data_IF_001490702536
#
_entry.id   IF_001490702536
#
_cell.length_a   1.000
_cell.length_b   1.000
_cell.length_c   1.000
_cell.angle_alpha   90.00
_cell.angle_beta   90.00
_cell.angle_gamma   90.00
#
_symmetry.space_group_name_H-M   'P 1'
#
loop_
_entity.id
_entity.type
_entity.pdbx_description
1 polymer ?
#
# COMPACT_ATOMS: atom_id res chain seq x y z
N UNK A 1 60.16 -32.32 1.52
CA UNK A 1 59.55 -32.07 2.34
C UNK A 1 60.73 -30.17 1.98
N UNK A 2 59.43 -29.19 1.13
CA UNK A 2 58.30 -28.90 1.17
C UNK A 2 58.50 -27.25 1.10
N UNK A 3 58.59 -26.73 -0.20
CA UNK A 3 58.76 -25.65 -0.63
C UNK A 3 57.43 -24.85 -0.68
N UNK A 4 57.09 -23.74 0.05
CA UNK A 4 56.11 -23.33 0.42
C UNK A 4 56.06 -22.17 -0.83
N UNK A 5 55.12 -22.38 -1.85
CA UNK A 5 55.01 -21.12 -2.77
C UNK A 5 53.92 -20.17 -2.48
N UNK A 6 55.03 -19.13 -1.99
CA UNK A 6 54.42 -17.67 -1.72
C UNK A 6 54.19 -16.45 -2.84
N UNK A 7 52.97 -16.42 -3.59
CA UNK A 7 52.21 -15.80 -3.98
C UNK A 7 52.14 -14.34 -3.69
N UNK A 8 53.19 -13.75 -4.04
CA UNK A 8 53.50 -12.29 -4.27
C UNK A 8 52.48 -11.50 -4.72
N UNK A 9 51.20 -11.10 -4.03
CA UNK A 9 50.12 -10.54 -4.73
C UNK A 9 50.58 -8.75 -4.52
N UNK A 10 51.31 -8.14 -5.42
CA UNK A 10 51.71 -7.38 -6.19
C UNK A 10 50.47 -6.78 -6.91
N UNK A 11 49.70 -5.66 -6.15
CA UNK A 11 48.09 -5.29 -6.65
C UNK A 11 48.01 -3.58 -6.27
N UNK A 12 49.09 -3.09 -6.92
CA UNK A 12 49.61 -1.30 -7.44
C UNK A 12 48.18 -1.30 -8.83
N UNK A 13 47.14 -1.08 -7.95
CA UNK A 13 46.02 -0.44 -8.89
C UNK A 13 46.21 0.93 -9.09
N UNK A 14 46.59 1.71 -9.62
CA UNK A 14 46.93 3.24 -9.67
C UNK A 14 46.14 3.39 -11.20
N UNK A 15 45.46 4.38 -10.40
CA UNK A 15 44.53 5.29 -11.00
C UNK A 15 42.94 4.41 -11.86
N UNK A 16 42.20 4.46 -11.47
CA UNK A 16 40.32 3.94 -12.00
C UNK A 16 39.92 5.33 -11.88
N UNK A 17 40.22 5.73 -13.36
CA UNK A 17 39.44 6.87 -13.77
C UNK A 17 38.37 6.45 -14.31
N UNK A 18 37.13 6.86 -12.91
CA UNK A 18 35.54 6.62 -13.31
C UNK A 18 35.09 7.39 -14.58
N UNK A 19 34.47 6.76 -14.97
CA UNK A 19 33.57 7.23 -16.24
C UNK A 19 32.58 7.38 -15.96
N UNK A 20 31.93 8.82 -16.50
CA UNK A 20 30.57 9.58 -16.16
C UNK A 20 29.63 8.38 -16.59
N UNK A 21 28.39 8.59 -16.13
CA UNK A 21 27.03 7.83 -16.92
C UNK A 21 26.11 8.80 -17.96
N UNK A 22 25.71 8.04 -18.94
CA UNK A 22 25.70 8.86 -20.17
C UNK A 22 24.63 9.34 -19.95
N UNK A 23 23.79 8.94 -19.17
CA UNK A 23 21.95 9.25 -18.88
C UNK A 23 22.28 10.63 -17.71
N UNK A 24 23.13 10.82 -16.44
CA UNK A 24 22.98 11.47 -15.30
C UNK A 24 24.28 12.16 -14.98
N UNK A 25 25.37 11.93 -15.70
CA UNK A 25 26.60 12.41 -15.92
C UNK A 25 27.63 11.86 -13.99
N UNK A 26 27.05 11.53 -13.53
CA UNK A 26 27.34 10.63 -12.06
C UNK A 26 28.37 9.51 -12.45
N UNK A 27 29.82 9.85 -12.01
CA UNK A 27 30.89 9.04 -11.80
C UNK A 27 30.32 7.79 -11.31
N UNK A 28 30.48 6.27 -12.48
CA UNK A 28 30.88 4.94 -12.48
C UNK A 28 31.97 3.87 -11.84
N UNK A 29 31.84 3.30 -11.37
CA UNK A 29 33.13 2.74 -11.08
C UNK A 29 33.20 2.01 -12.40
N UNK A 30 34.53 2.09 -13.29
CA UNK A 30 35.55 1.33 -14.44
C UNK A 30 34.13 0.06 -14.71
N UNK A 31 34.63 -1.01 -13.81
CA UNK A 31 33.31 -2.07 -13.84
C UNK A 31 31.94 -2.20 -13.28
N UNK A 32 31.70 -1.00 -13.10
CA UNK A 32 29.95 -1.00 -12.95
C UNK A 32 29.32 -0.60 -14.87
N UNK A 33 28.43 -2.21 -14.62
CA UNK A 33 27.70 -1.34 -16.10
C UNK A 33 26.34 -0.80 -15.96
N UNK A 34 25.84 -0.80 -14.69
CA UNK A 34 24.25 -0.23 -14.06
C UNK A 34 24.35 0.95 -13.71
N UNK A 35 24.33 2.42 -13.59
CA UNK A 35 24.40 3.22 -12.99
C UNK A 35 23.63 2.92 -11.61
N UNK A 36 23.94 3.60 -10.29
CA UNK A 36 23.45 2.85 -9.35
C UNK A 36 22.40 3.94 -8.99
N UNK A 37 22.83 5.53 -9.69
CA UNK A 37 21.60 6.55 -9.60
C UNK A 37 20.49 6.37 -10.04
N UNK A 38 20.85 5.92 -11.55
CA UNK A 38 19.38 6.15 -12.02
C UNK A 38 18.69 5.18 -13.01
N UNK A 39 20.30 3.41 -12.97
CA UNK A 39 19.36 2.79 -13.52
C UNK A 39 19.89 2.92 -15.08
N UNK A 40 20.63 3.38 -15.15
CA UNK A 40 21.29 3.09 -16.68
C UNK A 40 22.07 1.72 -16.76
N UNK A 41 21.46 1.42 -17.91
CA UNK A 41 22.75 0.10 -17.80
C UNK A 41 23.49 0.38 -19.88
N UNK A 42 24.56 0.55 -19.24
CA UNK A 42 25.16 0.75 -20.38
C UNK A 42 25.23 -0.27 -21.48
N UNK A 43 25.24 -1.53 -20.84
CA UNK A 43 25.84 -2.59 -22.52
C UNK A 43 24.66 -2.05 -23.39
N UNK A 44 22.83 -2.00 -22.75
CA UNK A 44 21.57 -1.99 -23.21
C UNK A 44 21.82 -0.69 -23.84
N UNK A 45 22.04 0.75 -22.92
CA UNK A 45 21.85 1.66 -23.86
C UNK A 45 20.15 2.37 -23.15
N UNK A 46 19.82 1.17 -22.21
CA UNK A 46 18.52 1.74 -21.85
C UNK A 46 18.19 1.67 -19.92
N UNK A 47 17.76 2.45 -19.78
CA UNK A 47 17.33 2.51 -18.49
C UNK A 47 16.42 1.10 -17.40
N UNK A 48 17.39 0.04 -16.68
CA UNK A 48 16.33 -0.56 -16.37
C UNK A 48 16.00 -0.56 -14.84
N UNK A 49 14.55 -0.67 -15.12
CA UNK A 49 13.65 -0.46 -13.70
C UNK A 49 14.38 -0.64 -13.00
N UNK A 50 14.29 -0.14 -11.58
CA UNK A 50 14.87 -0.18 -10.14
C UNK A 50 14.23 -1.71 -9.45
N UNK A 51 13.14 -2.60 -9.97
CA UNK A 51 12.35 -3.42 -9.73
C UNK A 51 13.23 -4.96 -10.29
N UNK A 52 13.95 -4.79 -11.35
CA UNK A 52 14.91 -5.84 -11.50
C UNK A 52 16.41 -5.62 -11.31
N UNK A 53 16.57 -4.89 -10.66
CA UNK A 53 18.39 -4.46 -10.29
C UNK A 53 18.66 -5.69 -9.25
N UNK A 54 17.39 -5.63 -7.98
CA UNK A 54 17.90 -6.42 -7.07
C UNK A 54 17.26 -7.52 -7.08
N UNK A 55 17.11 -8.51 -7.99
CA UNK A 55 16.91 -10.28 -7.92
C UNK A 55 18.16 -10.70 -8.98
N UNK A 56 19.01 -9.89 -9.81
CA UNK A 56 20.84 -10.80 -10.63
C UNK A 56 21.85 -10.94 -9.86
N UNK A 57 22.02 -10.25 -8.17
CA UNK A 57 22.60 -10.29 -7.31
C UNK A 57 23.10 -11.54 -6.78
N UNK A 58 22.34 -12.34 -6.49
CA UNK A 58 22.16 -13.79 -6.43
C UNK A 58 22.23 -14.85 -7.27
N UNK A 59 22.22 -14.88 -8.25
CA UNK A 59 22.55 -15.68 -9.91
C UNK A 59 23.93 -15.70 -10.37
N UNK A 60 24.91 -15.30 -9.71
CA UNK A 60 26.09 -15.64 -10.25
C UNK A 60 27.04 -16.18 -9.62
N UNK A 61 26.48 -17.62 -10.43
CA UNK A 61 27.12 -18.74 -10.18
C UNK A 61 26.85 -20.15 -10.57
N UNK A 62 26.74 -20.49 -11.62
CA UNK A 62 27.41 -21.54 -12.40
C UNK A 62 27.81 -21.19 -14.61
N UNK A 63 28.94 -21.35 -14.65
CA UNK A 63 29.26 -21.97 -15.99
C UNK A 63 28.64 -21.63 -17.70
N UNK A 64 29.26 -21.36 -18.45
CA UNK A 64 29.17 -21.31 -19.56
C UNK A 64 30.05 -22.86 -20.17
N UNK A 65 30.01 -22.81 -21.63
CA UNK A 65 29.42 -22.12 -22.91
C UNK A 65 29.27 -23.87 -23.78
N UNK A 66 28.22 -23.57 -24.72
CA UNK A 66 28.36 -23.93 -25.83
C UNK A 66 27.36 -23.41 -27.29
N UNK A 67 28.54 -23.39 -27.80
CA UNK A 67 28.24 -22.56 -29.40
C UNK A 67 27.24 -23.14 -30.07
N UNK A 68 26.75 -22.30 -30.55
CA UNK A 68 25.95 -22.67 -32.25
C UNK A 68 25.88 -21.25 -32.82
N UNK A 69 26.26 -21.37 -33.89
CA UNK A 69 26.39 -20.23 -35.13
C UNK A 69 25.28 -20.94 -35.94
N UNK A 70 24.62 -20.04 -36.86
CA UNK A 70 23.36 -20.06 -37.15
C UNK A 70 22.79 -19.09 -37.83
N UNK A 71 23.50 -18.31 -39.45
CA UNK A 71 22.87 -17.68 -40.54
C UNK A 71 21.84 -16.25 -40.32
N UNK A 72 21.99 -15.30 -40.76
CA UNK A 72 21.24 -14.08 -41.09
C UNK A 72 20.49 -14.08 -42.24
N UNK A 73 19.21 -14.09 -42.11
CA UNK A 73 18.77 -13.10 -43.56
C UNK A 73 17.02 -12.67 -42.81
N UNK A 74 16.82 -11.53 -43.59
CA UNK A 74 15.06 -11.39 -44.42
C UNK A 74 14.03 -10.72 -43.47
N UNK A 75 14.03 -10.04 -43.07
CA UNK A 75 12.98 -9.29 -42.52
C UNK A 75 12.48 -7.94 -42.45
N UNK A 76 12.83 -7.03 -43.42
CA UNK A 76 12.00 -5.61 -44.25
C UNK A 76 10.65 -5.65 -44.13
N UNK A 77 9.82 -5.19 -42.84
CA UNK A 77 8.77 -5.24 -43.43
C UNK A 77 7.13 -5.55 -42.55
N UNK A 78 7.39 -5.05 -40.83
CA UNK A 78 6.29 -5.11 -39.76
C UNK A 78 6.84 -4.01 -38.84
N UNK A 79 7.43 -2.84 -39.63
CA UNK A 79 7.70 -1.78 -38.69
C UNK A 79 6.31 -0.95 -38.02
N UNK A 80 5.14 -1.43 -38.69
CA UNK A 80 3.93 -0.57 -38.31
C UNK A 80 2.98 -1.07 -37.15
N UNK A 81 2.76 -2.81 -37.21
CA UNK A 81 1.77 -2.95 -36.75
C UNK A 81 2.57 -3.56 -34.65
N UNK A 82 4.02 -3.54 -34.82
CA UNK A 82 4.58 -4.11 -33.28
C UNK A 82 4.76 -2.37 -32.89
N UNK A 83 5.07 -1.63 -33.66
CA UNK A 83 4.90 -0.49 -33.10
C UNK A 83 3.78 0.12 -32.15
N UNK A 84 2.42 -0.28 -32.98
CA UNK A 84 1.06 -0.22 -31.83
C UNK A 84 1.60 -0.89 -30.83
N UNK A 85 1.53 -2.26 -31.13
CA UNK A 85 1.38 -3.66 -29.88
C UNK A 85 2.60 -2.86 -29.10
N UNK A 86 3.38 -2.52 -28.94
CA UNK A 86 4.80 -1.84 -27.82
C UNK A 86 3.94 -0.59 -27.43
N UNK A 87 3.38 0.42 -28.52
CA UNK A 87 3.28 1.38 -27.49
C UNK A 87 1.82 1.26 -26.83
N UNK A 88 0.96 0.41 -27.08
CA UNK A 88 -0.29 -0.12 -25.85
C UNK A 88 0.08 -1.03 -25.10
N UNK A 89 1.60 -1.89 -25.47
CA UNK A 89 1.96 -2.40 -24.29
C UNK A 89 2.19 -1.74 -23.11
N UNK A 90 2.86 -0.35 -23.54
CA UNK A 90 3.48 0.79 -22.54
C UNK A 90 2.56 1.39 -21.96
N UNK A 91 1.36 1.48 -22.18
CA UNK A 91 0.52 1.90 -21.81
C UNK A 91 -0.40 0.93 -20.75
N UNK A 92 -0.03 -0.27 -21.32
CA UNK A 92 -0.75 -1.10 -20.20
C UNK A 92 0.08 -1.38 -18.71
N UNK A 93 1.36 -0.94 -18.80
CA UNK A 93 2.20 -1.47 -17.40
C UNK A 93 2.41 -0.29 -16.69
N UNK A 94 1.38 0.87 -16.80
CA UNK A 94 0.83 1.53 -15.76
C UNK A 94 0.50 0.80 -14.61
N UNK A 95 1.30 1.08 -13.40
CA UNK A 95 1.06 0.92 -12.49
C UNK A 95 -0.21 1.03 -11.50
N UNK A 96 -1.26 0.18 -10.82
CA UNK A 96 -2.36 0.82 -10.36
C UNK A 96 -2.30 2.45 -10.03
N UNK A 97 -1.25 2.25 -8.91
CA UNK A 97 -0.82 3.55 -7.84
C UNK A 97 0.20 4.40 -9.02
N UNK A 98 0.19 4.87 -10.45
CA UNK A 98 1.31 5.95 -10.61
C UNK A 98 1.43 6.56 -9.75
N UNK A 99 2.81 6.90 -9.66
CA UNK A 99 3.46 8.02 -9.62
C UNK A 99 3.21 9.26 -10.03
N UNK A 100 2.13 9.83 -9.08
CA UNK A 100 1.39 10.76 -9.52
C UNK A 100 1.37 12.30 -8.45
N UNK A 101 2.13 13.08 -9.00
CA UNK A 101 1.89 14.66 -8.23
C UNK A 101 0.52 14.24 -7.30
N UNK A 102 0.21 14.86 -6.67
CA UNK A 102 0.91 15.29 -5.29
C UNK A 102 1.42 13.95 -4.65
N UNK A 103 3.09 14.23 -3.86
CA UNK A 103 3.63 13.02 -3.22
C UNK A 103 3.27 12.88 -2.31
N UNK A 104 3.58 12.18 -1.40
CA UNK A 104 3.65 11.30 0.18
C UNK A 104 3.18 12.42 0.77
N UNK A 105 3.88 13.20 1.38
CA UNK A 105 3.97 14.04 1.88
C UNK A 105 2.93 14.62 2.06
N UNK A 106 2.31 15.34 0.99
CA UNK A 106 0.84 16.41 0.71
C UNK A 106 -0.25 15.78 1.25
N UNK A 107 -0.18 13.96 0.42
CA UNK A 107 -1.24 13.42 0.50
C UNK A 107 -1.02 12.87 1.96
N UNK A 108 -0.27 12.73 2.74
CA UNK A 108 -0.53 12.91 4.16
C UNK A 108 -0.79 13.83 5.04
N UNK A 109 -0.36 15.05 4.53
CA UNK A 109 -0.58 16.31 5.33
C UNK A 109 -2.12 16.79 4.80
N UNK A 110 -2.51 16.80 3.99
CA UNK A 110 -3.98 16.67 3.46
C UNK A 110 -5.17 15.64 4.47
N UNK A 111 -4.46 14.44 3.97
CA UNK A 111 -5.37 13.23 4.96
C UNK A 111 -5.26 13.40 6.37
N UNK A 112 -4.52 14.11 6.99
CA UNK A 112 -4.19 13.89 8.09
C UNK A 112 -4.71 14.71 8.93
N UNK A 113 -5.09 16.21 8.12
CA UNK A 113 -5.78 17.27 8.47
C UNK A 113 -7.36 16.64 8.11
N UNK A 114 -7.65 15.98 6.96
CA UNK A 114 -9.35 15.80 7.01
C UNK A 114 -9.72 14.66 8.03
N UNK A 115 -8.37 13.66 8.60
CA UNK A 115 -8.83 12.74 9.62
C UNK A 115 -9.03 13.63 11.07
N UNK A 116 -8.21 14.55 11.40
CA UNK A 116 -8.38 15.68 12.71
C UNK A 116 -9.84 16.21 12.58
N UNK A 117 -9.91 16.76 11.37
CA UNK A 117 -11.47 17.24 11.12
C UNK A 117 -12.48 16.16 11.71
N UNK A 118 -12.39 15.00 11.04
CA UNK A 118 -13.40 13.97 11.69
C UNK A 118 -13.65 13.56 12.65
N UNK A 119 -12.42 13.66 13.46
CA UNK A 119 -12.40 13.51 14.65
C UNK A 119 -12.90 14.41 15.92
N UNK A 120 -12.77 15.72 15.26
CA UNK A 120 -13.57 16.74 15.78
C UNK A 120 -15.04 16.56 15.66
N UNK A 121 -15.30 16.26 14.52
CA UNK A 121 -16.82 16.17 14.44
C UNK A 121 -17.38 14.41 15.13
N UNK A 122 -16.71 14.19 15.12
CA UNK A 122 -17.16 12.61 16.14
C UNK A 122 -16.99 13.48 17.55
N UNK A 123 -16.19 14.22 17.87
CA UNK A 123 -15.89 14.29 19.67
C UNK A 123 -17.48 15.67 19.96
N UNK A 124 -17.78 16.43 19.02
CA UNK A 124 -18.70 17.11 18.84
C UNK A 124 -20.12 16.70 18.52
N UNK A 125 -20.20 15.38 18.74
CA UNK A 125 -21.24 14.53 18.36
C UNK A 125 -21.45 14.06 19.55
N UNK A 126 -20.66 14.22 20.78
CA UNK A 126 -21.26 13.83 22.14
C UNK A 126 -22.49 13.99 22.52
N UNK A 127 -22.89 13.51 23.50
CA UNK A 127 -24.10 13.81 24.16
C UNK A 127 -23.92 15.18 25.15
N UNK A 128 -24.66 15.70 25.50
CA UNK A 128 -24.49 17.28 25.98
C UNK A 128 -24.48 16.59 27.45
N UNK A 129 -23.35 17.54 27.88
CA UNK A 129 -23.06 16.43 29.27
C UNK A 129 -22.38 15.39 29.94
N UNK A 130 -21.95 14.67 28.90
CA UNK A 130 -20.78 13.63 28.26
C UNK A 130 -19.51 13.71 29.11
N UNK A 131 -19.19 13.10 30.17
CA UNK A 131 -17.54 13.20 31.02
C UNK A 131 -16.85 13.18 30.11
N UNK A 132 -16.09 13.81 30.02
CA UNK A 132 -14.11 13.57 29.21
C UNK A 132 -13.85 11.99 28.78
N UNK A 133 -14.25 11.19 29.87
CA UNK A 133 -13.90 9.83 29.43
C UNK A 133 -14.57 9.48 27.94
N UNK A 134 -16.25 9.67 27.93
CA UNK A 134 -16.60 9.23 27.16
C UNK A 134 -16.43 9.74 25.41
N UNK A 135 -16.22 11.43 25.47
CA UNK A 135 -15.78 12.20 24.42
C UNK A 135 -14.26 11.69 24.15
N UNK A 136 -13.37 11.01 25.06
CA UNK A 136 -12.04 10.30 24.60
C UNK A 136 -11.93 9.33 24.47
N UNK A 137 -12.87 8.42 24.68
CA UNK A 137 -13.10 6.89 24.17
C UNK A 137 -13.85 6.80 22.47
N UNK A 138 -14.35 8.12 22.57
CA UNK A 138 -15.26 8.12 20.90
C UNK A 138 -14.01 8.53 19.96
N UNK A 139 -13.33 9.86 20.84
CA UNK A 139 -12.21 10.45 19.66
C UNK A 139 -11.57 9.16 19.21
N UNK A 140 -10.95 7.94 20.30
CA UNK A 140 -9.69 7.32 19.99
C UNK A 140 -10.48 5.92 19.66
N UNK A 141 -11.55 5.76 19.45
CA UNK A 141 -12.63 4.77 18.83
C UNK A 141 -12.57 5.18 17.18
N UNK A 142 -12.82 6.32 16.97
CA UNK A 142 -12.91 6.98 15.86
C UNK A 142 -11.43 7.20 15.07
N UNK A 143 -10.05 7.56 15.86
CA UNK A 143 -9.18 7.20 15.25
C UNK A 143 -8.42 5.21 14.79
N UNK A 144 -9.04 4.77 15.50
CA UNK A 144 -9.15 3.27 15.29
C UNK A 144 -9.22 2.74 14.42
N UNK A 145 -10.65 3.27 14.37
CA UNK A 145 -11.45 3.05 12.90
C UNK A 145 -10.50 4.14 11.68
N UNK A 146 -9.93 4.77 11.79
CA UNK A 146 -9.48 5.23 10.56
C UNK A 146 -8.62 4.06 9.98
N UNK A 147 -7.40 4.09 11.69
CA UNK A 147 -6.85 3.12 11.21
C UNK A 147 -6.65 1.94 10.48
N UNK A 148 -7.64 1.31 11.36
CA UNK A 148 -8.15 -0.29 10.42
C UNK A 148 -8.95 0.18 8.63
N UNK A 149 -9.68 1.04 8.66
CA UNK A 149 -10.12 1.30 7.57
C UNK A 149 -8.84 1.70 6.50
N UNK A 150 -7.49 2.46 6.73
CA UNK A 150 -6.93 2.76 6.06
C UNK A 150 -5.91 1.42 5.58
N UNK A 151 -5.58 0.78 6.75
CA UNK A 151 -5.08 -1.04 6.47
C UNK A 151 -5.89 -1.37 5.61
N UNK A 152 -7.53 -1.75 5.13
CA UNK A 152 -8.04 -2.72 4.76
C UNK A 152 -8.00 -2.01 3.24
N UNK A 153 -8.07 -0.40 3.10
CA UNK A 153 -8.02 -0.03 1.67
C UNK A 153 -6.80 -0.44 1.33
N UNK A 154 -5.41 -0.11 1.88
CA UNK A 154 -4.09 -0.55 1.12
C UNK A 154 -4.10 -2.41 0.35
N UNK A 155 -4.72 -2.95 1.50
CA UNK A 155 -5.13 -4.43 1.24
C UNK A 155 -6.17 -4.81 -0.27
N UNK A 156 -7.17 -3.97 0.06
CA UNK A 156 -8.38 -3.65 -1.19
C UNK A 156 -7.25 -3.34 -2.42
N UNK A 157 -6.45 -2.70 -2.44
CA UNK A 157 -5.65 -2.00 -3.51
C UNK A 157 -4.66 -3.05 -4.41
N UNK A 158 -3.84 -3.77 -3.21
CA UNK A 158 -3.38 -5.04 -3.87
C UNK A 158 -4.51 -5.87 -4.22
N UNK A 159 -5.02 -6.45 -3.63
CA UNK A 159 -6.03 -7.18 -4.12
C UNK A 159 -6.52 -7.21 -5.75
N UNK A 160 -6.68 -5.64 -5.87
CA UNK A 160 -7.76 -5.26 -6.86
C UNK A 160 -5.84 -4.74 -8.18
N UNK A 161 -5.01 -5.08 -7.81
CA UNK A 161 -3.97 -4.91 -8.50
C UNK A 161 -4.13 -6.75 -9.44
N UNK A 162 -4.18 -7.56 -8.22
CA UNK A 162 -4.29 -8.82 -8.19
C UNK A 162 -5.27 -9.74 -9.01
N UNK A 163 -6.38 -9.08 -9.08
CA UNK A 163 -7.28 -9.36 -9.79
C UNK A 163 -7.55 -9.13 -11.29
N UNK A 164 -6.98 -8.27 -11.49
CA UNK A 164 -6.96 -7.12 -12.63
C UNK A 164 -5.29 -7.16 -13.20
N UNK A 165 -4.57 -8.39 -13.07
CA UNK A 165 -3.18 -8.70 -13.57
C UNK A 165 -2.17 -7.41 -13.36
N UNK A 166 -2.50 -6.57 -13.08
CA UNK A 166 -1.55 -5.05 -12.80
C UNK A 166 -0.56 -5.47 -11.45
N UNK A 167 0.22 -4.55 -12.03
CA UNK A 167 1.52 -4.03 -10.88
C UNK A 167 1.33 -2.94 -9.83
N UNK A 168 1.36 -3.68 -8.89
CA UNK A 168 1.12 -2.77 -7.50
C UNK A 168 1.91 -1.80 -7.52
N UNK A 169 1.70 -0.45 -7.63
CA UNK A 169 2.74 0.71 -7.62
C UNK A 169 3.64 0.95 -5.93
N UNK A 170 3.62 1.98 -5.52
CA UNK A 170 3.87 2.20 -4.33
C UNK A 170 3.20 2.20 -3.21
N UNK A 171 3.19 1.15 -2.40
CA UNK A 171 2.37 1.11 -1.41
C UNK A 171 2.09 2.09 -0.02
N UNK A 172 3.00 3.17 -0.09
CA UNK A 172 3.14 4.33 0.80
C UNK A 172 2.28 5.57 0.42
N UNK A 173 2.37 5.37 -1.07
CA UNK A 173 1.43 6.33 -2.20
C UNK A 173 -0.42 6.18 -1.78
N UNK A 174 -0.33 4.74 -1.87
CA UNK A 174 -1.32 4.13 -1.88
C UNK A 174 -2.26 4.40 -0.53
N UNK A 175 -1.25 4.14 0.60
CA UNK A 175 -1.96 3.79 1.82
C UNK A 175 -2.28 5.92 2.14
N UNK A 176 -1.26 6.88 1.53
CA UNK A 176 -1.91 8.15 1.71
C UNK A 176 -2.85 8.56 0.68
N UNK A 177 -3.57 8.08 -0.47
CA UNK A 177 -4.63 7.82 -0.84
C UNK A 177 -5.90 7.22 -0.09
N UNK A 178 -5.71 6.09 0.38
CA UNK A 178 -6.60 5.67 1.43
C UNK A 178 -7.15 6.52 2.67
N UNK A 179 -5.97 6.93 3.02
CA UNK A 179 -6.03 7.34 4.47
C UNK A 179 -6.74 8.48 3.95
N UNK A 180 -6.55 9.67 2.62
CA UNK A 180 -7.43 10.47 2.48
C UNK A 180 -8.98 10.23 2.31
N UNK A 181 -9.30 9.13 1.75
CA UNK A 181 -10.50 9.03 0.98
C UNK A 181 -11.21 8.78 1.81
N UNK A 182 -10.67 7.28 2.83
CA UNK A 182 -11.61 7.24 4.25
C UNK A 182 -11.76 8.53 5.26
N UNK A 183 -10.93 9.04 4.76
CA UNK A 183 -10.89 10.48 5.95
C UNK A 183 -11.69 11.59 6.00
N UNK A 184 -12.36 11.73 4.37
CA UNK A 184 -13.36 12.20 3.71
C UNK A 184 -14.71 11.69 3.99
N UNK A 185 -14.44 10.46 3.99
CA UNK A 185 -16.03 9.42 3.70
C UNK A 185 -16.34 9.67 5.79
N UNK A 186 -15.42 9.47 6.35
CA UNK A 186 -15.63 9.57 7.66
C UNK A 186 -16.13 10.67 8.23
N UNK A 187 -15.80 12.42 7.39
CA UNK A 187 -16.03 13.37 7.72
C UNK A 187 -17.48 13.55 7.90
N UNK A 188 -17.63 13.32 6.07
CA UNK A 188 -19.45 13.51 5.61
C UNK A 188 -19.95 12.45 6.24
N UNK A 189 -19.83 10.74 6.48
CA UNK A 189 -21.09 10.04 7.11
C UNK A 189 -21.03 10.52 9.01
N UNK A 190 -20.11 11.60 9.17
CA UNK A 190 -20.57 11.74 11.07
C UNK A 190 -21.03 13.26 10.80
N UNK A 191 -21.20 13.73 10.05
CA UNK A 191 -22.18 14.91 9.38
C UNK A 191 -23.81 14.51 10.03
N UNK A 192 -24.16 14.49 11.09
CA UNK A 192 -25.29 14.54 11.86
C UNK A 192 -26.32 15.37 10.86
N UNK A 193 -27.28 15.22 10.41
CA UNK A 193 -28.43 15.56 9.95
C UNK A 193 -29.81 15.50 10.88
N UNK A 194 -29.60 16.43 11.67
CA UNK A 194 -31.07 16.47 12.78
C UNK A 194 -32.26 15.84 12.52
N UNK A 195 -32.74 14.78 13.68
CA UNK A 195 -34.11 14.95 13.33
C UNK A 195 -34.60 13.62 12.27
N UNK A 196 -33.82 13.59 10.98
CA UNK A 196 -34.37 12.99 10.33
C UNK A 196 -34.82 11.13 10.58
N UNK A 197 -34.42 10.64 11.40
CA UNK A 197 -34.81 9.34 11.97
C UNK A 197 -33.94 8.35 10.51
N UNK A 198 -34.38 7.04 10.31
CA UNK A 198 -33.83 5.68 9.83
C UNK A 198 -33.34 6.74 8.35
N UNK A 199 -34.23 7.76 7.69
CA UNK A 199 -34.30 7.93 6.54
C UNK A 199 -33.15 8.98 6.50
N UNK A 200 -32.66 9.71 7.59
CA UNK A 200 -31.73 10.84 7.99
C UNK A 200 -30.11 9.77 7.28
N UNK A 201 -30.56 8.30 8.72
CA UNK A 201 -29.27 7.99 8.86
C UNK A 201 -29.04 7.60 7.00
N UNK A 202 -29.67 6.65 6.20
CA UNK A 202 -29.56 6.09 4.92
C UNK A 202 -29.03 6.91 4.15
N UNK A 203 -29.89 8.32 3.68
CA UNK A 203 -29.22 9.59 3.11
C UNK A 203 -27.72 10.05 3.54
N UNK A 204 -27.27 9.82 4.98
CA UNK A 204 -25.78 10.35 5.02
C UNK A 204 -25.10 9.00 4.71
N UNK A 205 -25.46 7.65 4.91
CA UNK A 205 -24.67 6.67 4.20
C UNK A 205 -24.23 6.55 2.70
N UNK A 206 -25.54 6.56 2.04
CA UNK A 206 -25.35 7.30 0.59
C UNK A 206 -24.69 8.25 0.24
N UNK A 207 -24.51 9.64 0.82
CA UNK A 207 -23.95 11.06 0.77
C UNK A 207 -22.43 10.68 1.18
N UNK A 208 -21.83 9.82 2.47
CA UNK A 208 -20.53 9.42 2.52
C UNK A 208 -20.01 8.12 1.54
N UNK A 209 -20.94 7.67 1.11
CA UNK A 209 -20.47 6.47 0.12
C UNK A 209 -19.86 7.02 -1.14
N UNK A 210 -21.11 8.26 -1.56
CA UNK A 210 -20.62 9.06 -2.64
C UNK A 210 -19.65 9.76 -2.56
N UNK A 211 -18.97 10.54 -1.42
CA UNK A 211 -18.03 11.39 -0.91
C UNK A 211 -16.56 10.32 -1.47
N UNK A 212 -17.02 9.14 -0.49
CA UNK A 212 -16.24 7.96 -0.97
C UNK A 212 -15.28 7.56 -2.45
N UNK A 213 -16.51 7.78 -2.84
CA UNK A 213 -16.45 7.32 -4.39
C UNK A 213 -16.12 8.31 -5.24
N UNK A 214 -16.43 9.66 -5.31
CA UNK A 214 -15.52 10.52 -6.17
C UNK A 214 -14.02 11.05 -5.50
N UNK A 215 -13.82 10.32 -4.12
CA UNK A 215 -12.53 10.40 -3.24
C UNK A 215 -11.28 9.78 -4.12
N UNK A 216 -12.00 8.41 -4.49
CA UNK A 216 -11.11 7.32 -5.03
C UNK A 216 -11.05 7.83 -6.23
N UNK A 217 -11.86 8.37 -7.68
CA UNK A 217 -11.94 9.06 -8.68
C UNK A 217 -11.05 9.51 -8.83
N UNK A 218 -11.32 10.80 -7.51
CA UNK A 218 -9.79 11.68 -7.81
C UNK A 218 -8.98 11.77 -7.73
N UNK A 219 -8.50 10.66 -6.47
CA UNK A 219 -7.23 10.41 -6.30
C UNK A 219 -6.28 9.11 -6.52
N UNK A 220 -7.00 8.36 -7.48
CA UNK A 220 -6.57 7.27 -8.11
C UNK A 220 -6.60 7.65 -9.78
N UNK A 221 -7.47 8.85 -10.42
CA UNK A 221 -7.46 8.76 -11.78
C UNK A 221 -7.49 7.91 -12.50
N UNK A 222 -7.99 6.83 -12.33
CA UNK A 222 -8.01 5.61 -13.01
C UNK A 222 -9.23 5.37 -13.49
N UNK A 223 -9.08 4.80 -14.20
CA UNK A 223 -10.59 4.61 -15.73
C UNK A 223 -12.02 3.94 -14.05
N UNK A 224 -12.85 4.17 -14.41
CA UNK A 224 -14.14 3.84 -13.50
C UNK A 224 -14.12 2.56 -13.11
N UNK A 225 -14.22 1.38 -14.08
CA UNK A 225 -13.66 -0.18 -13.66
C UNK A 225 -12.72 -0.77 -12.89
N UNK A 226 -11.67 0.12 -12.70
CA UNK A 226 -10.59 0.12 -12.03
C UNK A 226 -10.52 0.42 -10.76
N UNK A 227 -11.28 1.33 -10.69
CA UNK A 227 -12.10 1.98 -9.17
C UNK A 227 -12.80 1.38 -8.76
N UNK A 228 -13.35 0.89 -9.38
CA UNK A 228 -15.26 0.30 -8.79
C UNK A 228 -14.14 -1.13 -8.55
N UNK A 229 -13.70 -2.04 -9.06
CA UNK A 229 -13.16 -3.00 -8.52
C UNK A 229 -12.39 -2.56 -7.10
N UNK A 230 -11.48 -1.70 -6.89
CA UNK A 230 -10.92 -1.28 -5.59
C UNK A 230 -12.48 -0.89 -4.35
N UNK A 231 -13.23 -0.12 -5.18
CA UNK A 231 -14.36 -0.30 -4.25
C UNK A 231 -14.66 -1.27 -3.58
N UNK A 232 -15.21 -1.99 -4.69
CA UNK A 232 -15.60 -3.32 -3.83
C UNK A 232 -15.23 -4.45 -3.06
N UNK A 233 -13.45 -4.10 -3.45
CA UNK A 233 -12.62 -5.06 -2.79
C UNK A 233 -12.48 -4.29 -0.94
N UNK A 234 -12.38 -3.16 -0.96
CA UNK A 234 -12.60 -2.10 -0.02
C UNK A 234 -14.05 -2.75 1.29
N UNK A 235 -14.82 -2.56 0.23
CA UNK A 235 -16.39 -2.88 0.75
C UNK A 235 -16.19 -4.30 1.36
N UNK A 236 -16.12 -5.16 0.48
CA UNK A 236 -15.46 -6.64 0.96
C UNK A 236 -15.38 -6.57 2.53
N UNK A 237 -14.04 -6.25 2.58
CA UNK A 237 -13.50 -6.13 3.28
C UNK A 237 -13.70 -5.41 4.93
N UNK A 238 -14.82 -4.59 4.30
CA UNK A 238 -15.42 -3.71 5.38
C UNK A 238 -16.80 -4.28 5.64
N UNK A 239 -17.06 -5.08 5.53
CA UNK A 239 -18.19 -6.39 5.68
C UNK A 239 -17.70 -7.45 6.70
N UNK A 240 -16.22 -7.85 6.21
CA UNK A 240 -15.89 -8.84 6.97
C UNK A 240 -15.35 -8.38 8.04
N UNK A 241 -14.83 -7.06 8.49
CA UNK A 241 -14.64 -6.39 9.58
C UNK A 241 -15.30 -6.17 10.52
N UNK A 242 -16.62 -5.85 9.95
CA UNK A 242 -18.34 -5.16 10.74
C UNK A 242 -18.50 -6.90 11.09
N UNK A 243 -18.80 -7.84 10.65
CA UNK A 243 -19.13 -9.19 10.69
C UNK A 243 -18.42 -9.31 12.13
N UNK A 244 -16.79 -9.72 11.76
CA UNK A 244 -16.14 -10.14 13.14
C UNK A 244 -15.96 -9.34 14.23
N UNK A 245 -15.87 -8.34 14.06
CA UNK A 245 -16.91 -7.04 15.44
C UNK A 245 -18.13 -7.52 16.27
N UNK A 246 -18.98 -7.11 15.12
CA UNK A 246 -20.18 -7.69 15.68
C UNK A 246 -20.46 -8.75 16.37
N UNK A 247 -19.63 -10.08 15.73
CA UNK A 247 -20.21 -11.30 16.51
C UNK A 247 -19.01 -11.21 18.16
N UNK A 248 -18.39 -10.92 17.66
CA UNK A 248 -17.32 -10.69 19.33
C UNK A 248 -18.00 -9.98 20.33
N UNK A 249 -19.13 -8.88 19.85
CA UNK A 249 -20.06 -8.38 20.70
C UNK A 249 -21.06 -9.01 21.25
N UNK A 250 -21.47 -10.33 19.99
CA UNK A 250 -22.53 -11.01 20.62
C UNK A 250 -22.16 -12.33 21.50
N UNK A 251 -20.99 -12.43 21.26
CA UNK A 251 -20.02 -13.93 22.07
C UNK A 251 -19.92 -13.13 23.65
N UNK A 252 -19.31 -11.93 23.54
CA UNK A 252 -19.48 -11.31 25.34
C UNK A 252 -20.91 -10.73 25.84
N UNK A 253 -21.85 -10.48 25.08
CA UNK A 253 -23.16 -10.51 25.78
C UNK A 253 -23.85 -12.15 26.33
N UNK A 254 -23.64 -12.90 25.05
CA UNK A 254 -23.77 -14.22 25.36
C UNK A 254 -23.37 -15.00 26.74
N UNK A 255 -21.47 -14.57 27.34
CA UNK A 255 -20.85 -15.24 28.12
C UNK A 255 -21.62 -14.32 29.33
N UNK A 256 -21.74 -12.95 28.84
CA UNK A 256 -22.54 -12.32 30.52
C UNK A 256 -23.81 -12.92 30.76
N UNK A 257 -24.44 -13.86 30.07
CA UNK A 257 -26.09 -14.09 30.58
C UNK A 257 -25.56 -15.48 30.74
N UNK A 258 -24.32 -16.55 30.39
CA UNK A 258 -24.19 -17.80 30.95
C UNK A 258 -24.22 -17.88 32.79
N UNK A 259 -25.09 -18.53 33.37
CA UNK A 259 -25.02 -18.55 34.60
C UNK A 259 -23.49 -18.93 35.36
N UNK A 260 -23.02 -18.02 36.09
CA UNK A 260 -21.86 -18.22 36.80
C UNK A 260 -21.57 -19.35 37.40
N UNK A 261 -21.11 -20.40 37.87
CA UNK A 261 -20.89 -21.28 38.55
C UNK A 261 -20.87 -20.63 39.82
N UNK A 262 -21.46 -21.07 41.29
CA UNK A 262 -21.55 -20.85 42.55
C UNK A 262 -19.89 -20.36 42.70
N UNK A 263 -19.43 -19.25 42.99
CA UNK A 263 -18.12 -19.13 43.48
C UNK A 263 -17.79 -19.99 44.80
N UNK A 264 -16.88 -21.12 44.66
CA UNK A 264 -16.55 -22.05 45.76
C UNK A 264 -16.31 -21.09 47.61
N UNK A 265 -17.24 -21.58 48.11
CA UNK A 265 -16.92 -21.06 49.39
C UNK A 265 -15.63 -20.81 49.97
N UNK A 266 -14.78 -19.92 50.34
CA UNK A 266 -14.28 -19.35 50.92
C UNK A 266 -13.81 -20.34 51.88
N UNK A 267 -12.17 -21.17 51.78
CA UNK A 267 -11.99 -22.58 52.65
C UNK A 267 -12.76 -21.82 54.04
N UNK A 268 -13.48 -22.69 54.98
CA UNK A 268 -13.25 -21.62 55.91
C UNK A 268 -12.43 -21.69 56.88
N UNK A 269 -12.58 -20.48 57.52
CA UNK A 269 -11.02 -20.15 58.25
C UNK A 269 -11.15 -20.75 59.45
N UNK A 270 -10.17 -21.64 59.83
CA UNK A 270 -10.17 -22.16 60.99
C UNK A 270 -9.80 -21.14 62.08
N UNK A 271 -10.97 -21.11 63.25
CA UNK A 271 -9.88 -19.97 64.15
C UNK A 271 -9.62 -21.12 64.69
N UNK A 272 -8.08 -20.65 65.04
CA UNK A 272 -7.15 -20.99 65.47
C UNK A 272 -7.93 -20.84 67.47
N UNK A 273 -7.56 -21.85 68.01
CA UNK A 273 -7.46 -22.10 69.63
C UNK A 273 -6.78 -20.90 70.27
#
# INVERSE_FOLDING_TARGET
MGETFEIERSGAGEGSNGRPCPACGKMMAPTDVVCIACGFDTRTGVNVPAAVASSTAEAAGKTAPASGAGEASGGAGISGAEAMHAEAAKEDAQAISPDSKPGLNVLLGIGGVAAVCALVVIAAGAPVGAGLWIVSGRVLLGLYDIAIHTGTGVVAVVLAGLLLKKPVGRLDLAAGRMLLAFSVFLLVSKIQPGALGWFGVLMMMLMGAAAYWVSLLLLFRRNVQETHTIACAHAGLYIVVWLGTSLGLVLDAAEKQLPRAPTPAPPAQVQGP
#
